data_IF_016375994774
#
_entry.id   IF_016375994774
#
_cell.length_a   1.000
_cell.length_b   1.000
_cell.length_c   1.000
_cell.angle_alpha   90.00
_cell.angle_beta   90.00
_cell.angle_gamma   90.00
#
_symmetry.space_group_name_H-M   'P 1'
#
loop_
_entity.id
_entity.type
_entity.pdbx_description
1 polymer ?
#
# COMPACT_ATOMS: atom_id res chain seq x y z
N UNK A 1 -34.60 62.26 14.58
CA UNK A 1 -35.42 61.32 14.05
C UNK A 1 -34.39 60.04 13.92
N UNK A 2 -33.51 60.06 14.00
CA UNK A 2 -32.50 58.81 13.62
C UNK A 2 -32.42 58.42 15.03
N UNK A 3 -31.79 59.08 15.97
CA UNK A 3 -31.03 58.77 16.72
C UNK A 3 -32.55 58.04 17.85
N UNK A 4 -33.69 58.78 17.71
CA UNK A 4 -34.63 58.49 18.62
C UNK A 4 -35.04 56.91 18.18
N UNK A 5 -34.88 56.92 16.69
CA UNK A 5 -34.88 55.37 16.40
C UNK A 5 -34.20 54.40 16.92
N UNK A 6 -32.91 54.35 16.66
CA UNK A 6 -31.39 53.87 17.57
C UNK A 6 -32.03 53.78 18.82
N UNK A 7 -32.53 55.19 19.15
CA UNK A 7 -32.72 54.61 21.08
C UNK A 7 -33.53 53.13 21.29
N UNK A 8 -34.95 53.72 20.66
CA UNK A 8 -35.97 52.37 20.54
C UNK A 8 -35.25 51.13 20.20
N UNK A 9 -34.12 50.93 19.25
CA UNK A 9 -33.78 49.71 18.75
C UNK A 9 -32.72 49.53 20.09
N UNK A 10 -32.18 50.05 20.49
CA UNK A 10 -31.21 49.57 21.62
C UNK A 10 -31.95 49.06 23.05
N UNK A 11 -33.29 49.50 23.04
CA UNK A 11 -34.05 49.36 24.50
C UNK A 11 -33.78 47.12 24.25
N UNK A 12 -33.44 46.92 26.18
CA UNK A 12 -33.78 45.64 26.25
C UNK A 12 -35.00 45.32 26.16
N UNK A 13 -35.68 44.73 25.18
CA UNK A 13 -36.19 43.63 25.58
C UNK A 13 -36.68 42.48 26.58
N UNK A 14 -35.37 41.83 26.68
CA UNK A 14 -35.14 40.60 27.20
C UNK A 14 -33.91 40.57 28.17
N UNK A 15 -33.45 40.25 29.05
CA UNK A 15 -32.11 39.97 29.30
C UNK A 15 -31.87 38.52 29.67
N UNK A 16 -31.29 37.98 28.94
CA UNK A 16 -30.69 36.49 28.34
C UNK A 16 -29.24 36.26 29.09
N UNK A 17 -29.04 35.56 30.36
CA UNK A 17 -27.66 35.24 30.88
C UNK A 17 -26.95 36.55 30.88
N UNK A 18 -28.09 37.48 31.55
CA UNK A 18 -26.98 38.75 32.17
C UNK A 18 -26.90 39.86 30.89
N UNK A 19 -27.40 39.59 29.55
CA UNK A 19 -27.02 40.52 28.22
C UNK A 19 -28.04 41.01 28.16
N UNK A 20 -28.67 42.26 28.01
CA UNK A 20 -29.49 42.63 27.24
C UNK A 20 -30.19 42.30 25.97
N UNK A 21 -30.90 41.53 25.79
CA UNK A 21 -31.27 41.41 24.54
C UNK A 21 -32.42 42.64 23.61
N UNK A 22 -31.66 43.52 22.80
CA UNK A 22 -32.16 44.41 21.80
C UNK A 22 -33.04 43.81 20.99
N UNK A 23 -33.79 44.90 20.12
CA UNK A 23 -34.12 44.52 18.71
C UNK A 23 -33.03 44.45 17.55
N UNK A 24 -32.18 45.68 18.08
CA UNK A 24 -31.04 45.68 17.27
C UNK A 24 -30.56 44.13 17.22
N UNK A 25 -30.18 43.36 18.32
CA UNK A 25 -29.00 42.22 18.53
C UNK A 25 -30.30 41.09 17.74
N UNK A 26 -31.29 41.26 17.85
CA UNK A 26 -32.21 39.81 16.98
C UNK A 26 -31.79 40.62 15.45
N UNK A 27 -31.89 41.93 14.90
CA UNK A 27 -31.82 42.07 13.58
C UNK A 27 -30.32 41.58 13.60
N UNK A 28 -29.22 41.75 13.73
CA UNK A 28 -28.01 41.56 13.90
C UNK A 28 -28.27 39.91 13.55
N UNK A 29 -28.15 38.99 14.62
CA UNK A 29 -28.30 37.99 14.53
C UNK A 29 -29.01 37.18 13.58
N UNK A 30 -30.26 37.61 13.20
CA UNK A 30 -31.05 37.75 11.58
C UNK A 30 -29.76 37.91 10.68
N UNK A 31 -29.67 38.45 11.10
CA UNK A 31 -28.69 39.45 9.30
C UNK A 31 -27.22 38.09 9.27
N UNK A 32 -27.17 37.85 10.30
CA UNK A 32 -26.01 36.79 10.57
C UNK A 32 -26.25 35.15 9.82
N UNK A 33 -27.39 34.88 10.38
CA UNK A 33 -27.61 33.58 9.41
C UNK A 33 -28.25 33.53 7.99
N UNK A 34 -28.94 34.93 7.92
CA UNK A 34 -29.13 35.27 6.10
C UNK A 34 -27.57 35.47 5.38
N UNK A 35 -27.00 36.11 6.28
CA UNK A 35 -25.91 36.52 5.42
C UNK A 35 -25.00 34.76 5.21
N UNK A 36 -24.99 34.39 6.38
CA UNK A 36 -24.08 32.45 6.40
C UNK A 36 -24.70 31.62 4.97
N UNK A 37 -26.17 31.69 4.96
CA UNK A 37 -27.08 31.28 4.02
C UNK A 37 -26.74 31.54 2.94
N UNK A 38 -26.52 32.57 2.35
CA UNK A 38 -26.01 33.25 1.26
C UNK A 38 -24.86 32.74 0.78
N UNK A 39 -23.92 32.73 1.95
CA UNK A 39 -22.15 32.11 1.84
C UNK A 39 -22.66 30.82 1.65
N UNK A 40 -22.83 29.66 2.17
CA UNK A 40 -23.33 28.08 1.92
C UNK A 40 -23.94 28.38 0.35
N UNK A 41 -24.92 29.13 -0.14
CA UNK A 41 -25.53 28.83 -1.14
C UNK A 41 -24.42 29.67 -2.62
N UNK A 42 -23.72 29.92 -2.39
CA UNK A 42 -22.71 30.91 -2.99
C UNK A 42 -21.56 29.53 -3.06
N UNK A 43 -20.85 29.75 -2.27
CA UNK A 43 -19.90 28.34 -1.95
C UNK A 43 -20.24 26.78 -2.39
N UNK A 44 -21.39 26.19 -1.80
CA UNK A 44 -22.21 25.25 -2.56
C UNK A 44 -22.53 25.52 -4.03
N UNK A 45 -22.96 26.47 -4.97
CA UNK A 45 -23.09 26.61 -6.36
C UNK A 45 -21.51 26.37 -7.22
N UNK A 46 -20.45 27.55 -6.38
CA UNK A 46 -19.02 27.51 -6.77
C UNK A 46 -18.29 25.53 -6.40
N UNK A 47 -18.94 25.29 -5.78
CA UNK A 47 -18.35 23.80 -5.26
C UNK A 47 -18.77 22.42 -6.47
N UNK A 48 -20.06 22.81 -6.61
CA UNK A 48 -20.54 21.66 -7.26
C UNK A 48 -20.21 22.15 -8.88
N UNK A 49 -20.14 23.48 -9.29
CA UNK A 49 -19.25 23.65 -10.47
C UNK A 49 -17.83 23.07 -11.16
N UNK A 50 -17.24 23.43 -9.25
CA UNK A 50 -15.63 22.38 -9.80
C UNK A 50 -15.49 21.27 -9.86
N UNK A 51 -16.61 20.53 -8.98
CA UNK A 51 -16.87 19.27 -8.56
C UNK A 51 -17.45 18.62 -10.26
N UNK A 52 -18.18 19.10 -10.46
CA UNK A 52 -19.18 18.74 -11.94
C UNK A 52 -17.74 19.16 -12.81
N UNK A 53 -17.15 19.43 -13.08
CA UNK A 53 -16.14 19.78 -14.12
C UNK A 53 -15.10 18.67 -13.87
N UNK A 54 -14.70 18.26 -12.73
CA UNK A 54 -13.92 17.01 -12.57
C UNK A 54 -14.37 15.67 -12.79
N UNK A 55 -15.99 15.56 -13.71
CA UNK A 55 -16.27 14.39 -13.79
C UNK A 55 -16.70 13.50 -12.12
N UNK A 56 -17.00 14.66 -11.07
CA UNK A 56 -16.79 13.34 -9.70
C UNK A 56 -18.51 12.42 -9.96
N UNK A 57 -18.93 11.45 -9.24
CA UNK A 57 -20.08 10.60 -9.24
C UNK A 57 -21.09 11.90 -8.57
N UNK A 58 -22.51 11.94 -8.65
CA UNK A 58 -23.63 12.85 -8.48
C UNK A 58 -23.95 12.90 -7.38
N UNK A 59 -23.66 11.36 -6.45
CA UNK A 59 -23.81 11.07 -4.92
C UNK A 59 -22.55 11.86 -3.78
N UNK A 60 -21.46 11.91 -4.87
CA UNK A 60 -20.51 12.53 -3.70
C UNK A 60 -20.38 14.13 -4.11
N UNK A 61 -21.30 14.49 -5.09
CA UNK A 61 -20.95 15.71 -4.89
C UNK A 61 -22.06 16.36 -4.45
N UNK A 62 -23.41 16.04 -4.87
CA UNK A 62 -24.36 16.27 -3.41
C UNK A 62 -24.02 15.98 -1.80
N UNK A 63 -23.64 15.18 -1.67
CA UNK A 63 -22.77 14.66 -0.31
C UNK A 63 -21.98 15.91 0.07
N UNK A 64 -20.88 16.35 -0.38
CA UNK A 64 -19.72 17.19 -0.15
C UNK A 64 -20.06 18.62 -0.46
N UNK A 65 -21.68 18.82 -0.89
CA UNK A 65 -22.18 20.11 -0.91
C UNK A 65 -23.07 20.36 0.07
N UNK A 66 -23.67 19.23 0.49
CA UNK A 66 -24.95 19.30 1.75
C UNK A 66 -24.05 19.04 2.78
N UNK A 67 -22.65 18.40 3.19
CA UNK A 67 -21.80 18.69 4.16
C UNK A 67 -21.46 20.19 4.16
N UNK A 68 -20.92 20.78 3.57
CA UNK A 68 -20.38 22.30 3.33
C UNK A 68 -21.39 23.23 3.95
N UNK A 69 -22.32 23.10 3.43
CA UNK A 69 -23.73 23.71 2.95
C UNK A 69 -24.27 23.93 4.96
N UNK A 70 -23.95 22.50 5.20
CA UNK A 70 -24.24 22.41 6.89
C UNK A 70 -23.50 23.25 7.89
N UNK A 71 -22.09 22.58 7.88
CA UNK A 71 -20.68 23.69 8.62
C UNK A 71 -20.92 25.17 8.52
N UNK A 72 -21.19 25.59 6.82
CA UNK A 72 -21.51 26.76 7.28
C UNK A 72 -22.53 27.47 7.82
N UNK A 73 -23.90 26.83 7.67
CA UNK A 73 -24.82 27.00 8.52
C UNK A 73 -24.85 27.38 10.01
N UNK A 74 -23.97 26.04 10.29
CA UNK A 74 -23.79 25.59 11.99
C UNK A 74 -22.49 26.71 12.62
N UNK A 75 -21.80 26.94 11.69
CA UNK A 75 -20.41 28.25 12.36
C UNK A 75 -21.57 29.27 12.76
N UNK A 76 -22.76 30.04 11.32
CA UNK A 76 -23.70 31.01 11.24
C UNK A 76 -24.47 31.11 12.47
N UNK A 77 -24.93 30.16 12.44
CA UNK A 77 -26.08 29.72 13.82
C UNK A 77 -25.39 29.66 15.26
N UNK A 78 -23.88 29.90 15.27
CA UNK A 78 -23.11 29.90 16.40
C UNK A 78 -22.83 31.08 16.43
N UNK A 79 -22.36 32.03 15.63
CA UNK A 79 -22.37 33.05 15.80
C UNK A 79 -23.38 34.29 16.09
N UNK A 80 -24.35 33.57 15.66
CA UNK A 80 -25.69 34.53 15.52
C UNK A 80 -25.81 34.50 17.18
N UNK A 81 -25.76 33.26 17.94
CA UNK A 81 -26.42 32.89 19.15
C UNK A 81 -25.28 33.92 20.16
N UNK A 82 -24.02 33.72 20.03
CA UNK A 82 -22.97 34.68 20.42
C UNK A 82 -23.54 36.23 20.37
N UNK A 83 -23.53 36.82 19.57
CA UNK A 83 -24.28 38.18 19.43
C UNK A 83 -25.55 38.80 20.12
N UNK A 84 -26.06 37.14 20.22
CA UNK A 84 -27.50 37.38 21.16
C UNK A 84 -27.44 37.25 23.14
N UNK A 85 -25.60 37.09 23.20
CA UNK A 85 -25.46 37.04 24.43
C UNK A 85 -25.70 35.98 25.44
N UNK A 86 -25.82 35.04 23.89
CA UNK A 86 -26.24 32.93 24.70
C UNK A 86 -24.73 32.68 25.28
N UNK A 87 -24.62 32.28 25.87
CA UNK A 87 -23.10 31.92 26.53
C UNK A 87 -23.14 29.86 25.76
N UNK A 88 -22.35 30.04 24.80
CA UNK A 88 -22.11 28.96 23.93
C UNK A 88 -20.90 28.30 24.92
N UNK A 89 -20.56 28.62 25.80
CA UNK A 89 -19.11 28.00 26.29
C UNK A 89 -19.61 26.54 26.40
N UNK A 90 -20.71 25.87 26.93
CA UNK A 90 -20.80 24.88 26.94
C UNK A 90 -21.43 23.63 25.68
N UNK A 91 -21.91 24.45 24.73
CA UNK A 91 -22.09 24.00 23.94
C UNK A 91 -20.21 23.71 22.66
N UNK A 92 -19.68 25.00 23.29
CA UNK A 92 -18.52 24.53 22.35
C UNK A 92 -17.66 23.57 22.87
N UNK A 93 -17.62 23.15 24.44
CA UNK A 93 -16.87 22.60 25.36
C UNK A 93 -17.86 20.65 24.83
N UNK A 94 -19.01 20.87 24.75
CA UNK A 94 -19.66 19.46 23.93
C UNK A 94 -19.22 18.92 22.39
N UNK A 95 -18.83 20.63 22.00
CA UNK A 95 -18.38 20.02 20.42
C UNK A 95 -17.05 19.68 20.41
N UNK A 96 -16.31 20.76 21.23
CA UNK A 96 -14.31 19.94 21.00
C UNK A 96 -14.69 18.63 21.57
N UNK A 97 -15.23 18.16 22.34
CA UNK A 97 -15.35 16.60 22.48
C UNK A 97 -15.94 15.59 20.96
N UNK A 98 -16.70 15.72 20.69
CA UNK A 98 -17.11 15.52 19.64
C UNK A 98 -16.26 15.71 18.41
N UNK A 99 -16.02 16.48 18.18
CA UNK A 99 -14.61 16.93 17.12
C UNK A 99 -13.30 15.89 17.41
N UNK A 100 -13.19 15.95 18.75
CA UNK A 100 -11.93 14.93 19.19
C UNK A 100 -12.24 13.29 18.45
N UNK A 101 -13.57 13.25 18.82
CA UNK A 101 -14.21 11.38 18.72
C UNK A 101 -14.38 11.13 16.93
N UNK A 102 -14.52 12.22 15.96
CA UNK A 102 -14.34 12.81 14.68
C UNK A 102 -12.68 12.81 14.40
N UNK A 103 -12.16 13.11 15.05
CA UNK A 103 -10.63 13.52 14.44
C UNK A 103 -10.35 11.53 14.81
N UNK A 104 -10.57 10.64 15.93
CA UNK A 104 -10.11 9.57 16.39
C UNK A 104 -10.61 8.98 15.05
N UNK A 105 -12.01 9.22 14.84
CA UNK A 105 -12.76 8.14 13.63
C UNK A 105 -11.77 8.45 12.28
N UNK A 106 -11.37 9.79 11.71
CA UNK A 106 -11.18 10.17 10.29
C UNK A 106 -9.35 9.73 10.75
N UNK A 107 -8.42 9.31 11.98
CA UNK A 107 -6.77 9.33 12.20
C UNK A 107 -6.88 7.92 10.90
N UNK A 108 -7.29 7.06 10.82
CA UNK A 108 -6.78 6.41 9.40
C UNK A 108 -6.34 6.76 8.16
N UNK A 109 -7.86 7.41 7.75
CA UNK A 109 -8.01 8.33 6.81
C UNK A 109 -7.01 9.06 6.30
N UNK A 110 -6.55 9.84 7.61
CA UNK A 110 -5.62 11.02 7.20
C UNK A 110 -4.10 10.36 7.63
N UNK A 111 -3.79 9.11 8.24
CA UNK A 111 -2.73 8.51 7.95
C UNK A 111 -2.31 8.05 6.53
N UNK A 112 -3.26 7.51 6.14
CA UNK A 112 -2.87 7.35 4.44
C UNK A 112 -2.81 8.23 3.75
N UNK A 113 -3.73 9.23 3.95
CA UNK A 113 -3.49 10.61 2.92
C UNK A 113 -1.90 11.50 2.86
N UNK A 114 -1.34 11.49 4.09
CA UNK A 114 -0.06 11.51 4.68
C UNK A 114 0.79 10.89 4.12
N UNK A 115 0.47 9.63 4.17
CA UNK A 115 1.59 8.28 3.70
C UNK A 115 1.39 8.37 2.34
N UNK A 116 0.47 9.11 1.83
CA UNK A 116 -0.13 9.26 0.20
C UNK A 116 1.34 10.03 -0.43
N UNK A 117 1.39 11.01 0.14
CA UNK A 117 1.92 11.94 -0.01
C UNK A 117 3.18 12.04 0.11
N UNK A 118 4.19 11.61 1.41
CA UNK A 118 5.26 10.96 1.31
C UNK A 118 5.75 9.96 0.06
N UNK A 119 4.90 9.34 -0.04
CA UNK A 119 5.59 8.06 -0.88
C UNK A 119 5.76 9.06 -2.21
N UNK A 120 4.83 10.13 -2.71
CA UNK A 120 5.05 10.88 -3.66
C UNK A 120 6.26 11.65 -4.18
N UNK A 121 6.36 11.84 -2.80
CA UNK A 121 7.67 12.93 -1.85
C UNK A 121 9.15 12.54 -2.03
N UNK A 122 9.29 11.56 -1.32
CA UNK A 122 10.49 10.74 -1.12
C UNK A 122 10.94 9.69 -2.23
N UNK A 123 9.78 9.19 -2.61
CA UNK A 123 9.08 8.02 -3.68
C UNK A 123 10.11 6.81 -3.35
N UNK A 124 10.35 6.46 -2.22
CA UNK A 124 10.87 5.04 -1.84
C UNK A 124 9.96 3.71 -2.81
N UNK A 125 9.05 4.09 -3.46
CA UNK A 125 8.54 2.83 -3.95
C UNK A 125 7.51 3.74 -5.64
N UNK A 126 7.85 3.37 -6.85
CA UNK A 126 7.32 4.85 -7.32
C UNK A 126 6.42 3.02 -8.82
N UNK A 127 5.65 4.11 -9.03
CA UNK A 127 5.25 3.23 -10.66
C UNK A 127 6.23 2.43 -11.45
N UNK A 128 5.98 1.19 -11.80
CA UNK A 128 6.56 0.61 -11.79
C UNK A 128 7.30 -0.85 -11.54
N UNK A 129 7.60 0.05 -10.24
CA UNK A 129 8.61 -0.83 -9.14
C UNK A 129 7.87 -2.06 -9.16
N UNK A 130 8.76 -3.49 -8.74
CA UNK A 130 8.76 -4.70 -8.26
C UNK A 130 8.89 -4.91 -7.11
N UNK A 131 7.99 -4.90 -6.24
CA UNK A 131 7.52 -5.16 -4.52
C UNK A 131 7.12 -6.55 -3.97
N UNK A 132 7.71 -6.66 -3.32
CA UNK A 132 7.35 -7.49 -2.07
C UNK A 132 6.28 -6.97 -0.84
N UNK A 133 5.14 -7.07 -0.53
CA UNK A 133 4.79 -6.61 0.24
C UNK A 133 3.43 -7.89 1.10
N UNK A 134 4.18 -7.79 2.02
CA UNK A 134 3.53 -9.13 2.92
C UNK A 134 3.65 -10.40 2.50
N UNK A 135 4.99 -10.65 1.93
CA UNK A 135 4.91 -11.75 1.17
C UNK A 135 4.51 -12.15 0.14
N UNK A 136 3.84 -11.09 -0.39
CA UNK A 136 3.20 -10.97 -2.11
C UNK A 136 4.18 -10.03 -3.27
N UNK A 137 4.37 -10.31 -4.15
CA UNK A 137 4.74 -10.26 -4.85
C UNK A 137 3.95 -9.51 -6.30
N UNK A 138 4.28 -8.25 -6.61
CA UNK A 138 3.47 -7.42 -7.30
C UNK A 138 4.20 -6.02 -7.95
N UNK A 139 4.06 -5.48 -9.44
CA UNK A 139 4.19 -4.40 -9.95
C UNK A 139 3.06 -3.53 -9.51
N UNK A 140 3.80 -2.04 -9.12
CA UNK A 140 3.41 -1.53 -8.67
C UNK A 140 2.30 -0.25 -9.88
N UNK A 141 1.36 -0.70 -10.25
CA UNK A 141 0.42 0.38 -11.13
C UNK A 141 0.46 1.83 -10.86
N UNK A 142 0.08 2.63 -9.57
CA UNK A 142 -0.61 3.49 -9.35
C UNK A 142 -0.87 3.60 -7.69
N UNK A 143 -0.27 4.89 -7.36
CA UNK A 143 -0.32 5.35 -6.40
C UNK A 143 -1.02 6.34 -6.00
N UNK A 144 -2.41 6.05 -5.40
CA UNK A 144 -3.51 6.85 -4.80
C UNK A 144 -3.22 7.84 -3.71
N UNK A 145 -4.37 8.41 -3.71
CA UNK A 145 -4.01 9.68 -2.31
C UNK A 145 -4.25 8.87 -0.80
N UNK A 146 -4.91 7.44 -0.41
CA UNK A 146 -5.15 6.58 0.23
C UNK A 146 -4.53 5.14 0.27
N UNK A 147 -4.02 4.83 -1.12
CA UNK A 147 -3.95 3.30 -1.27
C UNK A 147 -3.12 3.83 -2.80
N UNK A 148 -2.02 2.34 -2.82
CA UNK A 148 -1.38 2.31 -3.77
C UNK A 148 -2.21 1.05 -4.60
N UNK A 149 -2.70 0.86 -5.47
CA UNK A 149 -2.79 -0.65 -6.44
C UNK A 149 -1.01 -1.14 -6.65
N UNK A 150 -1.59 -2.72 -6.66
CA UNK A 150 -0.25 -3.51 -6.91
C UNK A 150 -1.11 -4.40 -7.66
N UNK A 151 -0.58 -4.84 -8.73
CA UNK A 151 -0.53 -5.86 -9.65
C UNK A 151 0.42 -7.06 -9.73
N UNK A 152 -0.27 -8.31 -8.76
CA UNK A 152 0.56 -9.58 -8.38
C UNK A 152 0.89 -10.15 -9.52
N UNK A 153 2.06 -11.13 -9.47
CA UNK A 153 2.06 -12.02 -10.71
C UNK A 153 1.20 -12.82 -11.27
N UNK A 154 0.12 -13.45 -10.72
CA UNK A 154 -1.06 -13.63 -10.82
C UNK A 154 -2.00 -13.17 -11.43
N UNK A 155 -1.73 -11.38 -12.14
CA UNK A 155 -2.63 -10.70 -12.37
C UNK A 155 -3.63 -9.96 -11.70
N UNK A 156 -3.38 -10.34 -10.31
CA UNK A 156 -4.97 -9.95 -9.24
C UNK A 156 -4.52 -8.56 -8.74
N UNK A 157 -5.50 -7.49 -8.98
CA UNK A 157 -5.08 -6.22 -8.26
C UNK A 157 -5.06 -6.18 -6.40
N UNK A 158 -3.86 -5.67 -6.13
CA UNK A 158 -4.16 -5.61 -4.74
C UNK A 158 -4.77 -3.91 -4.35
N UNK A 159 -5.11 -3.38 -3.45
CA UNK A 159 -5.52 -2.55 -2.83
C UNK A 159 -4.80 -2.40 -1.32
N UNK A 160 -3.08 -1.95 -1.26
CA UNK A 160 -2.29 -1.55 -0.44
C UNK A 160 -2.83 -0.06 0.38
N UNK A 161 -2.91 -0.01 1.45
CA UNK A 161 -2.99 1.22 2.33
C UNK A 161 -1.47 2.23 2.03
N UNK A 162 -1.57 3.20 2.00
CA UNK A 162 -0.61 4.04 1.91
C UNK A 162 0.35 3.98 3.00
N UNK A 163 -0.28 3.56 4.02
CA UNK A 163 0.50 3.99 5.29
C UNK A 163 1.17 2.53 5.80
N UNK A 164 0.51 1.43 5.21
CA UNK A 164 1.08 0.36 5.24
C UNK A 164 2.84 0.16 4.80
N UNK A 165 2.50 0.93 3.27
CA UNK A 165 3.86 0.78 2.44
C UNK A 165 5.16 1.99 2.89
N UNK A 166 4.32 3.00 4.19
CA UNK A 166 4.95 3.82 4.79
C UNK A 166 6.46 3.08 6.21
N UNK A 167 4.69 2.39 7.16
CA UNK A 167 4.96 1.86 8.64
C UNK A 167 5.39 0.18 8.28
N UNK A 168 5.46 -0.08 7.16
CA UNK A 168 5.99 -1.92 7.82
C UNK A 168 6.86 -1.94 6.44
N UNK A 169 7.85 -3.06 6.51
CA UNK A 169 8.66 -3.48 5.77
C UNK A 169 8.51 -4.10 4.73
N UNK A 170 8.72 -3.30 3.40
CA UNK A 170 8.66 -3.38 1.93
C UNK A 170 9.99 -3.77 1.46
N UNK A 171 9.70 -4.74 0.39
CA UNK A 171 10.72 -5.00 -0.19
C UNK A 171 10.96 -4.70 -1.69
N UNK A 172 11.46 -3.37 -1.89
CA UNK A 172 11.97 -2.94 -3.27
C UNK A 172 13.00 -3.57 -4.07
N UNK A 173 12.22 -4.45 -5.05
CA UNK A 173 13.60 -5.27 -5.90
C UNK A 173 13.87 -4.65 -7.25
N UNK A 174 13.37 -3.52 -7.49
CA UNK A 174 13.72 -2.51 -8.55
C UNK A 174 14.67 -1.29 -8.06
N UNK A 175 15.08 -1.54 -6.73
CA UNK A 175 16.07 -0.21 -6.12
C UNK A 175 16.95 -1.00 -5.71
N UNK A 176 18.29 -0.26 -5.79
CA UNK A 176 18.83 0.88 -6.97
C UNK A 176 19.05 -0.22 -8.26
N UNK A 177 18.79 -1.32 -9.11
CA UNK A 177 18.74 -1.62 -10.39
C UNK A 177 17.80 -3.06 -10.31
N UNK A 178 17.11 -3.19 -11.51
CA UNK A 178 16.03 -3.79 -11.71
C UNK A 178 16.74 -5.49 -11.72
N UNK A 179 17.71 -5.73 -11.69
CA UNK A 179 18.81 -6.95 -11.52
C UNK A 179 18.38 -7.52 -10.71
N UNK A 180 18.45 -8.95 -10.62
CA UNK A 180 18.84 -9.65 -9.55
C UNK A 180 18.89 -11.08 -9.90
N UNK A 181 19.80 -11.36 -8.58
CA UNK A 181 20.62 -12.27 -8.48
C UNK A 181 19.40 -13.87 -8.37
N UNK A 182 19.47 -15.14 -9.24
CA UNK A 182 18.56 -15.97 -9.37
C UNK A 182 19.68 -17.23 -8.72
N UNK A 183 19.06 -18.42 -8.09
CA UNK A 183 19.99 -19.32 -7.48
C UNK A 183 19.13 -20.26 -8.54
N UNK A 184 19.30 -21.57 -9.04
CA UNK A 184 19.09 -22.81 -10.50
C UNK A 184 19.87 -23.98 -9.26
N UNK A 185 19.38 -24.09 -8.32
CA UNK A 185 19.88 -25.61 -7.49
C UNK A 185 19.83 -27.04 -8.51
N UNK A 186 20.65 -27.67 -8.43
CA UNK A 186 20.97 -29.05 -9.17
C UNK A 186 21.53 -30.07 -8.39
N UNK A 187 21.21 -31.05 -8.29
CA UNK A 187 22.06 -32.37 -7.82
C UNK A 187 22.82 -33.40 -8.50
N UNK A 188 23.82 -34.00 -8.54
CA UNK A 188 24.60 -34.41 -9.36
C UNK A 188 25.11 -35.56 -8.13
N UNK A 189 25.25 -36.94 -8.85
CA UNK A 189 25.84 -38.60 -8.02
C UNK A 189 27.13 -38.12 -7.87
N UNK A 190 27.29 -39.06 -6.42
CA UNK A 190 28.43 -38.37 -6.21
C UNK A 190 29.78 -39.11 -6.92
N UNK A 191 29.76 -39.95 -7.62
CA UNK A 191 30.82 -40.28 -8.81
C UNK A 191 30.70 -39.17 -9.98
N UNK A 192 30.29 -38.50 -10.22
CA UNK A 192 30.18 -37.19 -10.82
C UNK A 192 31.54 -36.46 -11.05
N UNK A 193 32.29 -36.69 -12.11
CA UNK A 193 33.24 -35.78 -12.06
C UNK A 193 32.66 -33.83 -12.16
N UNK A 194 33.31 -33.07 -10.82
CA UNK A 194 32.49 -31.97 -10.59
C UNK A 194 33.22 -31.08 -11.51
N UNK A 195 34.31 -30.59 -12.00
CA UNK A 195 34.59 -29.90 -13.05
C UNK A 195 34.23 -29.99 -14.18
N UNK A 196 33.75 -30.54 -14.49
CA UNK A 196 32.97 -31.03 -15.94
C UNK A 196 31.23 -30.89 -15.44
N UNK A 197 30.76 -31.11 -14.47
CA UNK A 197 29.73 -30.37 -14.30
C UNK A 197 29.87 -29.09 -14.05
N UNK A 198 30.43 -28.15 -13.78
CA UNK A 198 30.64 -26.96 -13.68
C UNK A 198 30.82 -26.23 -14.63
N UNK A 199 31.50 -26.98 -15.64
CA UNK A 199 31.27 -26.56 -16.79
C UNK A 199 30.39 -26.46 -17.66
N UNK A 200 29.32 -27.46 -17.48
CA UNK A 200 28.52 -27.27 -18.09
C UNK A 200 27.55 -26.81 -17.58
N UNK A 201 27.39 -26.56 -16.48
CA UNK A 201 26.52 -25.39 -15.84
C UNK A 201 26.76 -24.04 -16.17
N UNK A 202 27.94 -23.68 -16.47
CA UNK A 202 28.58 -22.44 -17.32
C UNK A 202 28.19 -22.53 -18.89
N UNK A 203 28.67 -23.30 -19.48
CA UNK A 203 28.14 -23.04 -20.63
C UNK A 203 26.53 -23.25 -21.01
N UNK A 204 25.62 -23.50 -19.79
CA UNK A 204 24.33 -23.66 -19.69
C UNK A 204 23.78 -21.71 -20.12
N UNK A 205 24.92 -21.32 -18.90
CA UNK A 205 24.16 -19.64 -18.55
C UNK A 205 24.49 -18.63 -19.34
N UNK A 206 26.31 -19.15 -20.21
CA UNK A 206 26.45 -18.30 -20.97
C UNK A 206 25.67 -18.71 -22.25
N UNK A 207 25.01 -19.52 -22.62
CA UNK A 207 23.75 -19.88 -23.52
C UNK A 207 22.27 -19.09 -23.26
N UNK A 208 22.01 -18.53 -22.44
CA UNK A 208 20.63 -17.90 -21.94
C UNK A 208 21.07 -16.38 -22.35
N UNK A 209 20.10 -16.03 -23.39
CA UNK A 209 20.00 -14.31 -23.62
C UNK A 209 19.66 -13.49 -22.19
N UNK A 210 18.60 -13.89 -21.27
CA UNK A 210 18.60 -12.87 -19.90
C UNK A 210 19.53 -13.24 -18.60
N UNK A 211 20.51 -13.92 -18.99
CA UNK A 211 21.77 -13.84 -18.00
C UNK A 211 22.80 -13.00 -18.69
N UNK A 212 22.89 -12.31 -17.55
CA UNK A 212 23.53 -11.16 -17.95
C UNK A 212 25.21 -11.62 -17.67
N UNK A 213 25.99 -10.74 -18.49
CA UNK A 213 27.49 -11.06 -18.25
C UNK A 213 28.26 -10.40 -16.87
N UNK A 214 27.87 -9.51 -16.97
CA UNK A 214 28.39 -8.59 -15.69
C UNK A 214 26.79 -7.84 -15.01
N UNK A 215 27.08 -8.73 -13.37
CA UNK A 215 28.27 -9.15 -12.88
C UNK A 215 28.14 -10.52 -13.52
N UNK A 216 29.12 -11.43 -13.57
CA UNK A 216 29.04 -12.78 -13.61
C UNK A 216 28.32 -13.74 -13.59
N UNK A 217 28.39 -14.56 -13.74
CA UNK A 217 27.55 -15.59 -13.14
C UNK A 217 28.36 -17.14 -12.76
N UNK A 218 28.01 -17.73 -11.34
CA UNK A 218 28.92 -18.79 -10.86
C UNK A 218 28.13 -19.50 -10.24
N UNK A 219 28.90 -20.71 -10.42
CA UNK A 219 28.49 -22.24 -9.97
C UNK A 219 29.59 -22.17 -8.14
N UNK A 220 28.32 -22.61 -7.32
CA UNK A 220 28.78 -22.78 -5.88
C UNK A 220 28.14 -23.94 -5.68
N UNK A 221 28.89 -24.79 -4.74
CA UNK A 221 29.09 -26.08 -4.28
C UNK A 221 27.98 -25.41 -2.83
N UNK A 222 26.94 -26.12 -2.66
CA UNK A 222 25.99 -25.64 -1.80
C UNK A 222 26.60 -26.53 -0.29
N UNK A 223 26.46 -28.24 -0.41
CA UNK A 223 26.88 -29.44 0.27
C UNK A 223 26.84 -30.57 -0.25
N UNK A 224 27.06 -31.35 0.88
CA UNK A 224 26.59 -33.18 0.49
C UNK A 224 25.03 -33.36 0.55
N UNK A 225 24.39 -33.85 -0.02
CA UNK A 225 23.02 -33.89 0.36
C UNK A 225 23.28 -35.77 0.92
N UNK A 226 21.93 -36.58 0.98
CA UNK A 226 21.76 -37.53 1.34
C UNK A 226 22.55 -38.54 0.26
N UNK A 227 22.04 -38.04 -1.10
CA UNK A 227 22.36 -38.83 -2.15
C UNK A 227 22.91 -38.18 -3.52
N UNK A 228 22.94 -36.95 -3.20
CA UNK A 228 23.58 -35.75 -4.09
C UNK A 228 24.63 -35.30 -3.42
N UNK A 229 25.70 -34.58 -4.80
CA UNK A 229 26.69 -33.28 -4.24
C UNK A 229 25.49 -32.11 -5.01
N UNK A 230 25.09 -31.63 -4.29
CA UNK A 230 24.80 -30.30 -4.07
C UNK A 230 25.26 -28.88 -4.66
N UNK A 231 24.94 -28.20 -5.88
CA UNK A 231 25.56 -27.09 -6.74
C UNK A 231 24.33 -25.93 -6.47
N UNK A 232 24.54 -25.45 -7.13
CA UNK A 232 23.89 -24.46 -7.44
C UNK A 232 24.59 -23.31 -8.35
N UNK A 233 23.89 -22.93 -9.92
CA UNK A 233 24.06 -22.19 -10.81
C UNK A 233 23.76 -20.74 -10.23
N UNK A 234 24.20 -20.18 -9.68
CA UNK A 234 23.99 -18.17 -9.61
C UNK A 234 24.30 -17.13 -10.89
N UNK A 235 23.27 -16.73 -11.07
CA UNK A 235 22.97 -15.93 -12.30
C UNK A 235 22.67 -14.69 -12.00
N UNK A 236 22.94 -13.42 -12.80
CA UNK A 236 21.95 -12.03 -12.71
C UNK A 236 21.05 -12.13 -13.82
N UNK A 237 20.07 -11.61 -13.85
CA UNK A 237 18.79 -11.41 -14.68
C UNK A 237 18.90 -9.88 -14.35
N UNK A 238 18.16 -9.42 -15.87
CA UNK A 238 18.16 -7.66 -15.79
C UNK A 238 16.22 -7.47 -14.77
N UNK A 239 15.59 -8.26 -14.97
CA UNK A 239 14.43 -8.17 -14.66
C UNK A 239 13.47 -8.65 -13.16
N UNK A 240 13.70 -8.64 -12.04
CA UNK A 240 13.12 -9.43 -10.75
C UNK A 240 12.11 -10.18 -11.18
N UNK A 241 10.96 -9.21 -11.99
CA UNK A 241 9.76 -9.98 -12.48
C UNK A 241 9.69 -11.32 -13.19
N UNK A 242 10.88 -11.63 -13.92
CA UNK A 242 11.39 -12.71 -14.91
C UNK A 242 12.10 -14.09 -14.14
N UNK A 243 12.29 -13.57 -12.70
CA UNK A 243 13.26 -15.11 -12.13
C UNK A 243 12.22 -16.32 -12.28
N UNK A 244 11.04 -16.17 -12.42
CA UNK A 244 10.61 -17.96 -12.81
C UNK A 244 10.69 -18.32 -13.79
N UNK A 245 10.49 -17.27 -15.08
CA UNK A 245 10.62 -17.80 -16.54
C UNK A 245 11.95 -18.31 -16.33
N UNK A 246 13.19 -17.30 -16.31
CA UNK A 246 14.27 -17.90 -16.39
C UNK A 246 14.90 -18.69 -15.48
N UNK A 247 14.38 -18.69 -14.41
CA UNK A 247 14.40 -20.31 -13.88
C UNK A 247 14.31 -21.75 -14.53
N UNK A 248 13.15 -21.29 -14.56
CA UNK A 248 12.32 -22.72 -15.63
C UNK A 248 13.47 -23.29 -16.83
N UNK A 249 13.37 -21.67 -17.73
CA UNK A 249 13.96 -21.84 -18.53
C UNK A 249 15.85 -22.40 -18.53
N UNK A 250 16.46 -22.42 -17.85
CA UNK A 250 17.77 -23.06 -17.28
C UNK A 250 17.69 -24.35 -16.62
N UNK A 251 16.24 -24.47 -16.24
CA UNK A 251 16.31 -25.80 -15.50
C UNK A 251 16.14 -26.73 -16.39
N UNK A 252 15.41 -26.10 -17.68
CA UNK A 252 15.43 -27.22 -18.96
C UNK A 252 16.09 -27.46 -19.80
N UNK A 253 16.97 -26.05 -20.02
CA UNK A 253 18.40 -26.21 -20.01
C UNK A 253 19.36 -27.20 -19.80
N UNK A 254 19.23 -27.12 -18.79
CA UNK A 254 20.09 -27.72 -17.27
C UNK A 254 19.88 -29.32 -17.69
N UNK A 255 18.47 -29.93 -17.64
CA UNK A 255 18.03 -30.94 -18.13
C UNK A 255 18.81 -31.90 -19.19
N UNK A 256 18.43 -30.85 -20.00
CA UNK A 256 19.43 -31.21 -21.69
C UNK A 256 20.53 -31.57 -21.67
N UNK A 257 21.39 -30.31 -21.07
CA UNK A 257 22.51 -30.37 -21.27
C UNK A 257 23.26 -31.91 -20.37
N UNK A 258 22.85 -31.87 -19.07
CA UNK A 258 22.87 -33.47 -18.37
C UNK A 258 22.66 -34.38 -18.65
N UNK A 259 22.04 -34.88 -19.29
CA UNK A 259 21.58 -35.86 -20.36
C UNK A 259 22.74 -36.21 -21.69
N UNK A 260 22.86 -34.74 -22.52
CA UNK A 260 24.05 -34.81 -23.21
C UNK A 260 25.61 -35.28 -23.16
N UNK A 261 25.98 -34.59 -21.40
CA UNK A 261 27.29 -34.68 -20.97
C UNK A 261 26.92 -36.10 -20.11
N UNK A 262 25.92 -37.00 -19.82
CA UNK A 262 26.57 -38.33 -19.24
C UNK A 262 26.23 -37.84 -17.64
N UNK A 263 26.03 -36.65 -17.25
CA UNK A 263 26.05 -36.04 -16.10
C UNK A 263 24.14 -37.04 -15.09
N UNK A 264 24.59 -37.48 -14.25
CA UNK A 264 23.63 -38.35 -13.55
C UNK A 264 22.81 -37.57 -12.10
N UNK A 265 21.58 -37.13 -12.73
CA UNK A 265 21.03 -36.46 -11.57
C UNK A 265 20.61 -38.10 -10.16
N UNK A 266 20.94 -38.00 -9.42
CA UNK A 266 20.80 -39.40 -8.22
C UNK A 266 19.45 -39.44 -8.28
N UNK A 267 19.02 -40.56 -8.18
CA UNK A 267 18.01 -40.97 -7.49
C UNK A 267 18.15 -41.19 -6.08
N UNK A 268 17.25 -41.02 -4.53
CA UNK A 268 17.65 -41.29 -3.48
C UNK A 268 17.91 -42.71 -3.03
N UNK A 269 19.08 -42.76 -2.73
CA UNK A 269 19.60 -44.20 -2.47
C UNK A 269 19.60 -44.43 -1.09
N UNK A 270 19.33 -46.00 -0.75
CA UNK A 270 19.40 -46.40 0.55
C UNK A 270 20.26 -47.98 0.75
N UNK A 271 21.01 -47.83 1.86
CA UNK A 271 22.13 -48.71 2.05
C UNK A 271 20.78 -49.75 2.95
N UNK A 272 20.73 -51.26 2.23
CA UNK A 272 19.52 -52.44 3.06
C UNK A 272 20.82 -53.23 3.65
N UNK A 273 20.37 -53.57 4.49
CA UNK A 273 21.56 -54.76 5.37
C UNK A 273 20.47 -55.48 5.35
N UNK A 274 20.39 -57.01 4.65
CA UNK A 274 19.38 -58.31 5.30
C UNK A 274 20.00 -59.06 5.66
N UNK A 275 19.76 -59.22 7.20
CA UNK A 275 20.34 -60.10 7.91
C UNK A 275 19.46 -61.43 7.87
N UNK A 276 19.89 -62.73 7.11
CA UNK A 276 19.07 -63.45 7.33
C UNK A 276 18.84 -64.39 8.73
N UNK A 277 18.12 -64.35 9.08
CA UNK A 277 17.82 -64.88 10.55
C UNK A 277 17.76 -66.86 10.26
N UNK A 278 18.72 -67.22 10.16
CA UNK A 278 18.94 -68.63 10.43
C UNK A 278 18.36 -69.26 11.63
N UNK A 279 16.63 -69.49 11.80
CA UNK A 279 16.38 -70.47 12.79
C UNK A 279 16.22 -71.53 12.35
N UNK A 280 16.77 -72.53 12.67
CA UNK A 280 16.72 -73.93 11.98
C UNK A 280 15.10 -74.52 12.67
N UNK A 281 14.36 -74.63 12.05
CA UNK A 281 13.04 -75.29 12.24
C UNK A 281 13.55 -76.71 12.95
N UNK A 282 13.47 -77.09 14.04
CA UNK A 282 13.34 -77.88 15.05
C UNK A 282 11.54 -78.25 15.16
N UNK A 283 11.58 -78.71 14.00
CA UNK A 283 10.50 -79.81 14.17
C UNK A 283 10.49 -81.30 14.10
N UNK A 284 10.54 -82.05 15.32
CA UNK A 284 11.08 -83.68 15.47
C UNK A 284 9.62 -83.75 16.17
#
# INVERSE_FOLDING_TARGET
MVDTILQYLRTPLVVLSGTPVSLLTLLTAITIVITARIIAAVVGRSLERVLAARELDKGMRFAVNKITRYVILLIGVFVALGTMGVDTSAIMGAGAVLLVGIGFGLQKLAENFISGLLLLLERPVKKGDFIDVGGVLGTVEDIGLRATHVISREGVTMIVPNASLVTSMVVNHSVPTNARRIWVKVGVAYDTDIDHAVKVLNDVADAEPLVLDDPPHEVRHQGFGESSIELALVVWIPEARDELIVASKLRFALTRAFKQSKIVIPLPQREVHVRATDKPSALA
#
